data_IF_426637593672
#
_entry.id   IF_426637593672
#
_cell.length_a   1.000
_cell.length_b   1.000
_cell.length_c   1.000
_cell.angle_alpha   90.00
_cell.angle_beta   90.00
_cell.angle_gamma   90.00
#
_symmetry.space_group_name_H-M   'P 1'
#
loop_
_entity.id
_entity.type
_entity.pdbx_description
1 polymer ?
#
# COMPACT_ATOMS: atom_id res chain seq x y z
N UNK A 1 -15.05 -4.97 8.36
CA UNK A 1 -14.73 -3.90 7.83
C UNK A 1 -15.64 -3.41 6.18
N UNK A 2 -16.17 -2.24 5.71
CA UNK A 2 -17.45 -2.16 5.11
C UNK A 2 -16.71 -2.37 3.63
N UNK A 3 -17.26 -2.59 2.82
CA UNK A 3 -17.29 -2.79 1.13
C UNK A 3 -17.17 -1.37 0.67
N UNK A 4 -15.93 -1.01 -0.17
CA UNK A 4 -16.17 0.47 -1.09
C UNK A 4 -17.32 0.80 -1.13
N UNK A 5 -18.15 -0.06 -1.46
CA UNK A 5 -19.62 0.41 -1.83
C UNK A 5 -20.53 1.27 -0.45
N UNK A 6 -19.83 0.76 0.45
CA UNK A 6 -20.32 0.83 1.77
C UNK A 6 -19.67 2.75 2.57
N UNK A 7 -18.31 2.71 2.04
CA UNK A 7 -17.74 3.87 2.24
C UNK A 7 -18.16 5.34 1.93
N UNK A 8 -17.74 6.43 3.05
CA UNK A 8 -18.09 7.93 2.49
C UNK A 8 -17.42 7.76 1.11
N UNK A 9 -17.88 8.76 0.15
CA UNK A 9 -17.75 9.34 -1.24
C UNK A 9 -16.41 9.91 -0.74
N UNK A 10 -15.97 11.03 0.52
CA UNK A 10 -14.38 11.86 0.25
C UNK A 10 -13.62 10.36 0.48
N UNK A 11 -13.63 9.11 1.69
CA UNK A 11 -12.85 7.94 1.59
C UNK A 11 -12.72 7.01 0.62
N UNK A 12 -13.80 6.73 0.05
CA UNK A 12 -14.34 6.21 -1.50
C UNK A 12 -13.09 6.30 -2.60
N UNK A 13 -13.07 7.89 -2.93
CA UNK A 13 -12.34 8.13 -4.11
C UNK A 13 -10.70 8.29 -3.77
N UNK A 14 -10.85 8.68 -1.99
CA UNK A 14 -8.92 8.76 -2.07
C UNK A 14 -8.68 6.78 -2.26
N UNK A 15 -9.58 6.68 -1.70
CA UNK A 15 -8.73 4.92 -2.24
C UNK A 15 -8.53 4.25 -3.20
N UNK A 16 -9.34 4.68 -4.17
CA UNK A 16 -9.48 4.47 -5.58
C UNK A 16 -8.37 4.92 -5.74
N UNK A 17 -8.21 6.30 -5.77
CA UNK A 17 -6.95 7.11 -6.16
C UNK A 17 -5.59 6.38 -5.92
N UNK A 18 -5.48 6.12 -4.21
CA UNK A 18 -4.66 5.18 -4.22
C UNK A 18 -4.10 4.02 -4.91
N UNK A 19 -4.67 3.35 -5.18
CA UNK A 19 -5.31 2.46 -5.98
C UNK A 19 -4.80 2.06 -7.21
N UNK A 20 -4.99 3.13 -8.04
CA UNK A 20 -4.92 3.70 -9.14
C UNK A 20 -3.45 4.52 -9.20
N UNK A 21 -2.87 4.62 -8.07
CA UNK A 21 -1.33 5.65 -8.14
C UNK A 21 -0.26 5.16 -7.13
N UNK A 22 -0.47 4.21 -6.78
CA UNK A 22 0.22 3.35 -5.30
C UNK A 22 1.91 3.36 -6.03
N UNK A 23 2.35 3.19 -7.22
CA UNK A 23 3.36 3.09 -7.44
C UNK A 23 4.36 4.67 -7.78
N UNK A 24 3.09 5.73 -7.66
CA UNK A 24 3.76 7.09 -7.51
C UNK A 24 3.62 7.59 -5.99
N UNK A 25 4.62 8.41 -5.74
CA UNK A 25 4.58 9.40 -4.95
C UNK A 25 3.52 10.02 -4.76
N UNK A 26 2.42 9.73 -3.39
CA UNK A 26 1.14 10.42 -3.53
C UNK A 26 1.54 11.16 -1.96
N UNK A 27 0.95 12.91 -1.87
CA UNK A 27 0.59 13.47 -1.00
C UNK A 27 -0.16 13.81 -0.35
N UNK A 28 -0.34 14.23 1.09
CA UNK A 28 -1.53 14.30 2.01
C UNK A 28 -2.43 15.53 1.28
N UNK A 29 -2.31 16.38 0.57
CA UNK A 29 -2.42 17.55 0.01
C UNK A 29 -2.88 16.97 -1.15
N UNK A 30 -2.99 15.75 -2.12
CA UNK A 30 -3.23 15.30 -3.20
C UNK A 30 -4.34 14.72 -2.79
N UNK A 31 -4.34 14.25 -1.67
CA UNK A 31 -5.70 13.13 -1.70
C UNK A 31 -6.37 14.16 -0.97
N UNK A 32 -6.39 15.16 -0.04
CA UNK A 32 -6.88 16.66 -0.12
C UNK A 32 -8.05 16.52 -1.24
N UNK A 33 -7.31 17.06 -2.28
CA UNK A 33 -7.70 17.65 -3.43
C UNK A 33 -8.65 16.52 -3.43
N UNK A 34 -8.09 15.53 -3.73
CA UNK A 34 -9.25 14.23 -4.51
C UNK A 34 -10.22 14.22 -3.80
N UNK A 35 -10.37 14.09 -1.81
CA UNK A 35 -11.85 14.32 -1.41
C UNK A 35 -12.05 15.45 -1.67
N UNK A 36 -11.45 16.26 -1.63
CA UNK A 36 -12.22 18.09 -1.98
C UNK A 36 -12.63 18.32 -0.22
N UNK A 37 -11.67 18.32 0.29
CA UNK A 37 -11.62 18.08 2.05
C UNK A 37 -10.32 18.92 2.26
N UNK A 38 -10.40 19.55 3.30
CA UNK A 38 -9.18 19.81 4.71
C UNK A 38 -8.86 18.79 5.20
N UNK A 39 -7.21 18.52 4.31
CA UNK A 39 -6.20 17.45 4.70
C UNK A 39 -6.59 17.11 6.29
N UNK A 40 -6.82 17.62 7.28
CA UNK A 40 -7.02 17.55 8.39
C UNK A 40 -8.27 16.56 8.87
N UNK A 41 -8.99 17.05 8.31
CA UNK A 41 -10.32 16.46 8.16
C UNK A 41 -10.48 15.13 7.72
N UNK A 42 -9.77 15.42 6.44
CA UNK A 42 -9.43 14.32 5.56
C UNK A 42 -8.99 13.21 6.49
N UNK A 43 -7.97 13.31 7.08
CA UNK A 43 -6.73 12.80 7.61
C UNK A 43 -8.02 11.68 9.19
N UNK A 44 -8.81 12.71 9.99
CA UNK A 44 -9.86 12.06 10.87
C UNK A 44 -10.49 11.54 10.39
N UNK A 45 -11.31 11.87 9.26
CA UNK A 45 -12.41 11.12 8.48
C UNK A 45 -12.16 9.49 8.06
N UNK A 46 -10.69 9.57 7.43
CA UNK A 46 -10.36 8.41 6.52
C UNK A 46 -9.79 7.18 7.79
N UNK A 47 -8.98 7.86 9.20
CA UNK A 47 -8.43 6.79 9.94
C UNK A 47 -9.70 6.13 10.80
N UNK A 48 -10.49 7.13 11.18
CA UNK A 48 -11.97 6.70 11.57
C UNK A 48 -12.33 5.81 10.57
N UNK A 49 -12.59 5.59 9.27
CA UNK A 49 -13.38 4.82 8.90
C UNK A 49 -12.17 3.49 8.45
N UNK A 50 -11.60 3.51 7.85
CA UNK A 50 -10.66 2.32 7.50
C UNK A 50 -9.34 1.97 8.52
N UNK A 51 -9.66 2.89 9.74
CA UNK A 51 -8.45 1.95 11.03
C UNK A 51 -7.06 2.37 10.67
N UNK A 52 -6.51 2.66 10.03
CA UNK A 52 -5.53 3.47 9.49
C UNK A 52 -5.50 5.16 9.00
N UNK A 53 -4.06 5.14 8.54
CA UNK A 53 -3.86 6.24 8.04
C UNK A 53 -3.57 6.01 6.63
N UNK A 54 -4.17 7.24 5.53
CA UNK A 54 -4.11 6.60 4.02
C UNK A 54 -3.00 7.09 3.59
N UNK A 55 -1.66 6.94 4.34
CA UNK A 55 -0.10 6.78 3.84
C UNK A 55 -0.21 5.02 3.92
N UNK A 56 -0.54 4.37 5.97
CA UNK A 56 -0.57 3.46 5.70
C UNK A 56 -1.22 2.79 4.97
N UNK A 57 -2.43 2.54 4.38
CA UNK A 57 -3.20 2.55 3.53
C UNK A 57 -2.48 1.70 2.28
N UNK A 58 -1.78 2.89 1.73
CA UNK A 58 -0.77 2.73 0.68
C UNK A 58 0.36 1.60 0.19
N UNK A 59 0.61 1.76 1.62
CA UNK A 59 1.69 0.74 2.08
C UNK A 59 1.21 -0.44 1.51
N UNK A 60 0.02 -0.71 2.34
CA UNK A 60 -0.64 -1.84 2.54
C UNK A 60 -0.98 -2.61 1.38
N UNK A 61 -1.46 -1.66 0.14
CA UNK A 61 -1.73 -1.80 -1.29
C UNK A 61 -0.28 -2.07 -1.54
N UNK A 62 0.80 -1.99 -1.76
CA UNK A 62 1.95 -1.88 -2.21
C UNK A 62 2.86 -3.47 -1.58
N UNK A 63 2.45 -3.91 -0.20
CA UNK A 63 2.96 -5.09 -0.01
C UNK A 63 2.33 -6.02 -0.52
N UNK A 64 0.65 -5.73 -0.96
CA UNK A 64 -0.53 -6.79 -1.53
C UNK A 64 0.15 -6.93 -2.87
N UNK A 65 0.83 -5.95 -3.95
CA UNK A 65 1.43 -6.06 -5.32
C UNK A 65 2.36 -7.24 -4.73
N UNK A 66 3.63 -6.47 -4.16
CA UNK A 66 4.50 -7.21 -3.76
C UNK A 66 4.57 -8.49 -3.80
N UNK A 67 3.73 -8.63 -2.53
CA UNK A 67 3.56 -10.81 -2.63
C UNK A 67 3.48 -11.02 -4.16
N UNK A 68 2.60 -10.65 -4.64
CA UNK A 68 2.00 -11.13 -6.44
C UNK A 68 3.56 -11.30 -7.03
N UNK A 69 4.48 -10.12 -6.78
CA UNK A 69 5.58 -10.26 -7.49
C UNK A 69 6.88 -11.27 -7.12
N UNK A 70 6.68 -11.08 -6.24
CA UNK A 70 7.64 -12.43 -4.94
C UNK A 70 7.15 -13.45 -5.44
N UNK A 71 5.95 -13.67 -5.27
CA UNK A 71 5.43 -15.37 -6.07
C UNK A 71 5.61 -15.41 -7.13
N UNK A 72 5.92 -14.53 -8.06
CA UNK A 72 6.44 -14.46 -9.15
C UNK A 72 8.00 -14.92 -9.70
N UNK A 73 8.97 -15.01 -8.94
CA UNK A 73 10.29 -15.19 -8.43
C UNK A 73 11.04 -14.17 -8.87
N UNK A 74 9.92 -12.71 -8.95
CA UNK A 74 11.09 -11.49 -9.05
C UNK A 74 11.90 -11.16 -7.73
N UNK A 75 13.07 -10.50 -7.99
CA UNK A 75 13.90 -9.95 -7.17
C UNK A 75 13.70 -8.83 -5.66
N UNK A 76 13.73 -9.16 -4.73
CA UNK A 76 13.24 -8.24 -3.75
C UNK A 76 14.03 -6.91 -4.32
N UNK A 77 14.69 -6.46 -4.27
CA UNK A 77 15.24 -5.00 -4.97
C UNK A 77 14.31 -4.79 -6.10
N UNK A 78 14.14 -4.98 -6.89
CA UNK A 78 13.07 -4.99 -8.11
C UNK A 78 12.00 -4.96 -7.51
N UNK A 79 11.41 -5.22 -7.03
CA UNK A 79 10.06 -5.52 -6.25
C UNK A 79 9.85 -3.93 -5.46
N UNK A 80 10.87 -3.75 -4.85
CA UNK A 80 10.65 -2.10 -4.20
C UNK A 80 10.31 -1.52 -4.92
N UNK A 81 11.40 -1.15 -6.15
CA UNK A 81 10.62 -0.35 -7.21
C UNK A 81 9.79 -0.44 -7.86
N UNK A 82 8.98 -1.38 -8.30
CA UNK A 82 8.23 -1.56 -8.86
C UNK A 82 6.87 -1.27 -8.31
N UNK A 83 6.66 -1.44 -6.78
CA UNK A 83 5.47 -1.12 -6.02
C UNK A 83 5.76 0.21 -5.31
N UNK A 84 6.64 1.21 -5.89
CA UNK A 84 6.82 2.64 -5.67
C UNK A 84 7.39 2.87 -3.72
N UNK A 85 8.12 2.14 -3.34
CA UNK A 85 8.99 2.21 -1.93
C UNK A 85 10.08 2.81 -2.54
N UNK A 86 10.75 4.00 -1.88
CA UNK A 86 11.39 4.41 -2.15
C UNK A 86 13.22 4.00 -1.81
N UNK A 87 12.95 3.33 -1.19
CA UNK A 87 14.18 2.14 -1.20
C UNK A 87 14.00 0.81 -0.53
N UNK A 88 15.14 -0.54 -0.87
CA UNK A 88 14.45 -1.63 -0.36
C UNK A 88 14.64 -2.03 1.03
N UNK A 89 15.40 -1.28 1.67
CA UNK A 89 15.61 -1.17 3.48
C UNK A 89 14.16 -1.11 4.02
N UNK A 90 13.61 0.03 3.70
CA UNK A 90 12.34 0.51 4.04
C UNK A 90 11.41 -0.43 3.56
N UNK A 91 11.57 -0.83 2.12
CA UNK A 91 10.57 -2.33 1.82
C UNK A 91 10.14 -3.22 2.41
N UNK A 92 12.18 -3.97 2.46
CA UNK A 92 11.81 -5.11 3.46
C UNK A 92 11.47 -4.78 4.90
N UNK A 93 12.00 -4.08 5.78
CA UNK A 93 11.06 -3.94 6.94
C UNK A 93 9.92 -3.57 7.17
N UNK A 94 9.54 -3.06 6.22
CA UNK A 94 7.99 -2.97 6.16
C UNK A 94 7.37 -4.33 5.74
N UNK A 95 7.74 -4.62 4.96
CA UNK A 95 7.36 -6.21 4.82
C UNK A 95 7.10 -7.13 5.45
N UNK A 96 8.74 -7.50 6.23
CA UNK A 96 8.68 -8.25 7.10
C UNK A 96 7.58 -7.97 8.49
N UNK A 97 7.68 -6.47 8.43
CA UNK A 97 6.72 -5.94 9.79
C UNK A 97 5.15 -6.90 9.40
N UNK A 98 4.80 -6.64 8.28
CA UNK A 98 3.07 -6.81 7.95
C UNK A 98 3.26 -8.21 7.40
N UNK A 99 4.11 -9.34 6.97
CA UNK A 99 3.90 -10.53 6.56
C UNK A 99 4.60 -11.35 7.75
N UNK A 100 5.44 -11.07 8.07
CA UNK A 100 6.62 -11.97 9.42
C UNK A 100 7.80 -12.39 9.06
N UNK A 101 7.85 -12.70 7.20
CA UNK A 101 8.92 -12.99 6.70
C UNK A 101 9.57 -11.83 5.93
N UNK A 102 10.93 -12.01 5.72
CA UNK A 102 11.49 -10.88 4.61
C UNK A 102 11.38 -11.24 3.30
N UNK A 103 11.49 -10.27 2.57
CA UNK A 103 10.63 -10.25 0.95
C UNK A 103 11.55 -11.87 0.58
N UNK A 104 12.68 -11.84 0.68
CA UNK A 104 13.55 -13.38 -0.06
C UNK A 104 13.17 -14.74 0.55
N UNK A 105 12.53 -14.21 1.69
CA UNK A 105 12.19 -15.78 2.38
C UNK A 105 10.64 -16.14 2.02
N UNK A 106 10.01 -14.92 1.83
CA UNK A 106 8.78 -15.07 1.66
C UNK A 106 8.95 -15.29 -0.41
N UNK A 107 9.47 -14.75 -0.99
CA UNK A 107 10.02 -15.40 -2.25
C UNK A 107 10.45 -17.06 -2.35
N UNK A 108 10.78 -17.61 -1.40
CA UNK A 108 11.41 -18.35 -1.47
C UNK A 108 10.69 -19.74 -1.14
N UNK A 109 9.71 -19.46 -0.65
CA UNK A 109 8.32 -20.47 -0.27
C UNK A 109 7.52 -21.02 -1.80
N UNK A 110 7.64 -20.05 -2.72
CA UNK A 110 6.80 -20.08 -4.52
C UNK A 110 8.21 -20.61 -5.11
N UNK A 111 9.34 -20.97 -4.79
CA UNK A 111 10.45 -21.38 -5.34
C UNK A 111 10.30 -23.08 -5.77
N UNK A 112 9.81 -23.72 -6.91
CA UNK A 112 9.59 -24.89 -7.25
C UNK A 112 10.22 -25.24 -6.75
N UNK A 113 10.93 -26.83 -6.46
CA UNK A 113 11.42 -27.66 -5.84
C UNK A 113 11.44 -28.39 -7.02
N UNK A 114 13.04 -28.19 -7.63
CA UNK A 114 13.57 -28.95 -8.79
C UNK A 114 14.36 -30.31 -8.66
#
# INVERSE_FOLDING_TARGET
>A
KPSIEAKAPPVRRVTEHLLGHYTEKVTLEELAAVACMNKYSLLRLFTKTEGITPYRYLETIRIGKAKELLAQDLEPAEVALMTGFSDQSHFSKFFKEVIGLTPGQYRNIFKVKQ
#
